data_IF_201659820457
#
_entry.id   IF_201659820457
#
_cell.length_a   1.000
_cell.length_b   1.000
_cell.length_c   1.000
_cell.angle_alpha   90.00
_cell.angle_beta   90.00
_cell.angle_gamma   90.00
#
_symmetry.space_group_name_H-M   'P 1'
#
loop_
_entity.id
_entity.type
_entity.pdbx_description
1 polymer ?
#
# COMPACT_ATOMS: atom_id res chain seq x y z
N UNK A 1 -23.15 11.58 -1.09
CA UNK A 1 -22.01 12.39 -0.02
C UNK A 1 -21.79 11.18 0.24
N UNK A 2 -20.37 11.05 0.81
CA UNK A 2 -19.71 10.17 1.05
C UNK A 2 -19.08 10.80 2.19
N UNK A 3 -19.23 9.44 2.97
CA UNK A 3 -18.46 10.03 4.41
C UNK A 3 -17.30 9.46 4.49
N UNK A 4 -16.43 10.11 5.49
CA UNK A 4 -15.31 9.87 5.85
C UNK A 4 -15.54 8.64 6.32
N UNK A 5 -14.17 7.79 6.07
CA UNK A 5 -14.31 6.83 6.86
C UNK A 5 -13.60 7.11 8.21
N UNK A 6 -12.98 7.74 9.19
CA UNK A 6 -12.29 8.35 9.79
C UNK A 6 -12.82 6.95 10.54
N UNK A 7 -13.95 6.55 10.66
CA UNK A 7 -14.41 5.89 11.83
C UNK A 7 -13.30 4.25 11.50
N UNK A 8 -12.94 4.49 10.90
CA UNK A 8 -12.30 3.14 10.50
C UNK A 8 -10.46 3.46 11.18
N UNK A 9 -11.06 4.13 11.61
CA UNK A 9 -9.15 5.14 11.99
C UNK A 9 -9.03 3.63 13.04
N UNK A 10 -9.60 3.06 13.79
CA UNK A 10 -8.97 2.20 15.10
C UNK A 10 -8.68 1.00 14.37
N UNK A 11 -9.22 0.89 13.54
CA UNK A 11 -9.54 -0.39 12.83
C UNK A 11 -8.65 -1.40 12.83
N UNK A 12 -9.23 -2.15 13.10
CA UNK A 12 -8.93 -3.06 13.17
C UNK A 12 -9.75 -3.62 12.04
N UNK A 13 -9.53 -4.22 10.87
CA UNK A 13 -10.33 -5.00 10.06
C UNK A 13 -9.53 -6.24 10.14
N UNK A 14 -10.18 -7.04 10.78
CA UNK A 14 -9.84 -8.35 10.76
C UNK A 14 -10.62 -9.17 10.20
N UNK A 15 -10.28 -8.89 9.11
CA UNK A 15 -11.34 -9.96 7.54
C UNK A 15 -9.64 -10.85 7.72
N UNK A 16 -10.72 -11.89 7.18
CA UNK A 16 -9.43 -12.97 6.11
C UNK A 16 -10.26 -12.89 5.14
N UNK A 17 -10.48 -12.05 4.18
CA UNK A 17 -10.75 -12.19 2.95
C UNK A 17 -9.97 -11.35 2.13
N UNK A 18 -10.34 -10.95 1.07
CA UNK A 18 -10.07 -9.79 0.08
C UNK A 18 -10.59 -8.83 0.53
N UNK A 19 -10.31 -7.48 0.65
CA UNK A 19 -10.98 -6.52 0.72
C UNK A 19 -10.23 -5.16 -0.15
N UNK A 20 -11.12 -4.46 -0.50
CA UNK A 20 -11.72 -3.78 -1.12
C UNK A 20 -12.05 -1.95 -1.10
N UNK A 21 -10.63 -0.99 -1.18
CA UNK A 21 -10.92 0.35 -0.83
C UNK A 21 -11.00 1.12 -2.35
N UNK A 22 -12.36 1.61 -2.43
CA UNK A 22 -12.52 2.36 -3.32
C UNK A 22 -11.90 3.89 -3.92
N UNK A 23 -12.70 3.69 -4.78
CA UNK A 23 -11.80 5.04 -5.66
C UNK A 23 -12.32 6.54 -4.81
N UNK A 24 -13.03 6.32 -4.36
CA UNK A 24 -14.09 7.80 -3.40
C UNK A 24 -13.58 7.85 -2.43
N UNK A 25 -12.87 6.41 -1.70
CA UNK A 25 -12.68 6.32 -0.49
C UNK A 25 -11.44 7.19 0.10
N UNK A 26 -11.37 7.78 1.02
CA UNK A 26 -10.19 8.13 2.39
C UNK A 26 -9.72 7.79 3.41
N UNK A 27 -9.01 7.18 3.75
CA UNK A 27 -8.50 6.78 5.45
C UNK A 27 -7.97 7.44 5.59
N UNK A 28 -7.83 8.16 7.01
CA UNK A 28 -6.89 8.60 7.85
C UNK A 28 -6.50 7.55 9.13
N UNK A 29 -5.84 7.07 9.05
CA UNK A 29 -4.93 6.33 10.35
C UNK A 29 -4.61 5.30 10.09
N UNK A 30 -4.65 4.38 10.82
CA UNK A 30 -3.91 2.60 10.93
C UNK A 30 -5.24 2.00 10.23
N UNK A 31 -4.34 0.87 9.38
CA UNK A 31 -5.14 -0.38 8.62
C UNK A 31 -4.84 -1.22 9.52
N UNK A 32 -5.37 -2.19 9.67
CA UNK A 32 -4.94 -3.78 9.95
C UNK A 32 -5.86 -4.17 9.51
N UNK A 33 -5.42 -5.37 8.39
CA UNK A 33 -6.05 -6.80 8.17
C UNK A 33 -5.00 -7.66 8.08
N UNK A 34 -5.56 -9.16 8.20
CA UNK A 34 -4.71 -10.28 8.00
C UNK A 34 -4.79 -11.02 6.79
N UNK A 35 -5.62 -10.51 5.89
CA UNK A 35 -6.17 -10.63 4.48
C UNK A 35 -5.86 -9.74 3.60
N UNK A 36 -5.80 -9.88 2.37
CA UNK A 36 -5.64 -9.27 1.14
C UNK A 36 -6.34 -7.77 1.23
N UNK A 37 -5.80 -6.82 0.22
CA UNK A 37 -6.73 -5.62 0.31
C UNK A 37 -6.32 -4.97 -0.92
N UNK A 38 -7.39 -4.71 -1.63
CA UNK A 38 -7.01 -3.39 -3.00
C UNK A 38 -7.46 -1.97 -2.71
N UNK A 39 -6.53 -1.08 -2.91
CA UNK A 39 -6.38 0.26 -2.37
C UNK A 39 -6.69 0.58 -4.33
N UNK A 40 -7.77 1.68 -4.11
CA UNK A 40 -8.12 2.38 -5.48
C UNK A 40 -8.70 3.89 -4.88
N UNK A 41 -8.28 4.28 -2.91
CA UNK A 41 -8.72 5.30 -3.00
C UNK A 41 -7.32 6.13 -2.26
N UNK A 42 -7.92 7.28 -0.74
CA UNK A 42 -6.83 7.64 -0.67
C UNK A 42 -6.41 7.27 0.56
N UNK A 43 -4.87 6.93 1.01
CA UNK A 43 -5.20 6.53 2.00
C UNK A 43 -3.83 7.07 3.06
N UNK A 44 -4.00 8.15 4.24
CA UNK A 44 -2.68 8.70 5.09
C UNK A 44 -2.54 7.38 6.54
N UNK A 45 -1.70 7.32 6.43
CA UNK A 45 -1.29 7.02 7.48
C UNK A 45 -0.23 4.95 7.76
N UNK A 46 -0.70 4.18 8.89
CA UNK A 46 -0.12 2.92 8.95
C UNK A 46 -0.94 2.03 8.01
N UNK A 47 -0.54 1.36 7.38
CA UNK A 47 -0.81 -0.09 7.04
C UNK A 47 -0.24 -1.44 7.42
N UNK A 48 -1.10 -2.19 7.97
CA UNK A 48 -0.14 -3.35 8.28
C UNK A 48 -1.21 -4.64 7.49
N UNK A 49 -1.06 -5.08 7.00
CA UNK A 49 -1.77 -6.11 5.60
C UNK A 49 -0.65 -7.46 5.79
N UNK A 50 -1.33 -8.49 4.83
CA UNK A 50 -0.62 -9.67 4.66
C UNK A 50 -0.24 -9.36 3.15
N UNK A 51 -1.10 -9.19 2.09
CA UNK A 51 -0.67 -8.91 0.88
C UNK A 51 -1.63 -7.66 0.29
N UNK A 52 -1.35 -6.58 -0.36
CA UNK A 52 -1.68 -5.51 -0.53
C UNK A 52 -1.60 -5.69 -1.97
N UNK A 53 -2.53 -4.62 -2.66
CA UNK A 53 -2.48 -4.04 -4.18
C UNK A 53 -3.04 -2.77 -4.51
N UNK A 54 -2.30 -2.18 -5.16
CA UNK A 54 -2.19 -0.25 -5.11
C UNK A 54 -2.50 -0.20 -6.67
N UNK A 55 -3.95 -0.16 -6.65
CA UNK A 55 -4.32 0.10 -8.35
C UNK A 55 -4.24 1.50 -8.90
N UNK A 56 -3.88 1.68 -9.90
CA UNK A 56 -3.29 2.84 -11.08
C UNK A 56 -3.95 4.44 -9.91
N UNK A 57 -5.55 4.20 -9.80
CA UNK A 57 -5.87 5.78 -9.07
C UNK A 57 -5.49 5.59 -7.67
N UNK A 58 -4.95 4.71 -7.06
CA UNK A 58 -4.57 4.45 -5.35
C UNK A 58 -3.68 4.97 -5.14
N UNK A 59 -3.61 5.94 -3.73
CA UNK A 59 -2.07 6.77 -3.50
C UNK A 59 -2.28 6.59 -1.52
N UNK A 60 -1.19 6.15 -1.51
CA UNK A 60 -1.05 5.97 0.00
C UNK A 60 0.27 6.72 0.04
N UNK A 61 -0.03 7.57 1.52
CA UNK A 61 1.13 7.94 2.36
C UNK A 61 1.42 7.68 3.64
N UNK A 62 2.53 7.49 4.02
CA UNK A 62 2.39 6.51 5.21
C UNK A 62 3.78 5.45 5.34
N UNK A 63 3.54 4.81 5.87
CA UNK A 63 4.13 3.37 6.59
C UNK A 63 3.39 2.51 5.97
N UNK A 64 4.10 1.37 5.05
CA UNK A 64 2.80 0.20 4.56
C UNK A 64 4.06 -1.19 5.30
N UNK A 65 3.75 -2.30 5.90
CA UNK A 65 4.20 -3.30 5.80
C UNK A 65 3.13 -4.25 5.58
N UNK A 66 3.69 -5.13 4.96
CA UNK A 66 2.80 -5.82 4.08
C UNK A 66 4.26 -7.31 3.79
N UNK A 67 3.65 -8.49 3.46
CA UNK A 67 4.55 -9.90 3.00
C UNK A 67 5.03 -9.48 1.62
N UNK A 68 3.33 -9.09 0.85
CA UNK A 68 3.51 -8.74 -0.72
C UNK A 68 2.66 -7.95 -1.02
N UNK A 69 3.69 -7.19 -1.93
CA UNK A 69 2.85 -5.84 -2.17
C UNK A 69 3.22 -5.74 -3.60
N UNK A 70 1.76 -5.41 -4.22
CA UNK A 70 2.06 -4.86 -5.86
C UNK A 70 1.21 -3.46 -5.38
N UNK A 71 2.40 -2.54 -6.77
CA UNK A 71 1.99 -0.89 -6.85
C UNK A 71 1.56 -0.74 -8.03
N UNK A 72 0.45 -0.08 -8.51
CA UNK A 72 0.30 0.25 -9.77
C UNK A 72 0.18 1.55 -9.82
N UNK A 73 0.00 2.45 -8.51
CA UNK A 73 -0.71 3.67 -8.07
C UNK A 73 0.74 4.18 -7.62
N UNK A 74 0.16 5.48 -6.87
CA UNK A 74 1.16 6.43 -5.78
C UNK A 74 1.82 5.92 -4.59
N UNK A 75 2.57 6.00 -4.49
CA UNK A 75 2.76 5.74 -2.83
C UNK A 75 3.79 6.36 -2.69
N UNK A 76 3.83 6.90 -1.39
CA UNK A 76 4.69 8.14 -0.76
C UNK A 76 5.21 7.27 0.98
N UNK A 77 6.68 7.28 1.13
CA UNK A 77 6.39 7.05 2.60
C UNK A 77 7.42 6.13 2.59
N UNK A 78 7.39 5.23 3.85
CA UNK A 78 8.22 3.71 4.03
C UNK A 78 7.36 2.60 3.10
N UNK A 79 8.19 1.79 2.49
CA UNK A 79 7.54 0.88 2.58
C UNK A 79 8.25 -0.86 2.96
N UNK A 80 7.92 -1.81 3.70
CA UNK A 80 8.53 -2.69 4.06
C UNK A 80 7.66 -4.08 3.79
N UNK A 81 8.46 -4.70 2.74
CA UNK A 81 7.53 -6.24 2.71
C UNK A 81 8.50 -7.51 2.36
N UNK A 82 8.25 -8.49 2.33
CA UNK A 82 9.03 -9.80 1.71
C UNK A 82 8.83 -9.59 0.51
N UNK A 83 8.03 -8.94 0.02
CA UNK A 83 8.29 -9.27 -1.82
C UNK A 83 7.23 -7.88 -2.51
N UNK A 84 8.10 -7.30 -2.98
CA UNK A 84 7.54 -6.17 -3.63
C UNK A 84 7.41 -6.04 -5.28
N UNK A 85 6.45 -5.73 -6.10
CA UNK A 85 5.94 -5.86 -7.32
C UNK A 85 5.46 -4.52 -7.65
N UNK A 86 6.71 -3.62 -8.59
CA UNK A 86 6.26 -2.69 -8.93
C UNK A 86 5.82 -2.41 -10.58
N UNK A 87 4.25 -2.01 -11.03
CA UNK A 87 3.89 -2.23 -12.10
C UNK A 87 4.00 -1.20 -12.93
N UNK A 88 3.72 -0.49 -14.10
CA UNK A 88 4.12 0.18 -15.28
C UNK A 88 3.99 1.39 -14.81
N UNK A 89 2.82 1.33 -14.15
CA UNK A 89 2.27 2.88 -13.48
C UNK A 89 2.64 3.21 -12.08
N UNK A 90 3.32 2.28 -11.92
CA UNK A 90 3.65 2.69 -10.09
C UNK A 90 4.64 4.11 -10.29
N UNK A 91 4.50 4.83 -9.25
CA UNK A 91 5.30 6.36 -9.29
C UNK A 91 5.69 6.24 -7.11
N UNK A 92 6.39 6.07 -6.75
CA UNK A 92 7.01 5.65 -5.60
C UNK A 92 8.01 6.97 -4.60
N UNK A 93 7.31 7.53 -4.02
CA UNK A 93 8.40 8.45 -3.34
C UNK A 93 8.53 7.82 -1.82
N UNK A 94 10.20 7.66 -1.37
CA UNK A 94 10.93 7.43 -0.01
C UNK A 94 11.24 6.16 -0.35
N UNK A 95 11.14 5.55 0.98
CA UNK A 95 12.13 4.56 0.82
C UNK A 95 11.37 3.06 0.84
N UNK A 96 12.40 1.86 0.28
CA UNK A 96 11.61 0.86 -0.30
C UNK A 96 12.69 -0.16 0.76
N UNK A 97 12.17 -0.68 1.42
CA UNK A 97 12.82 -2.11 2.48
C UNK A 97 12.27 -3.49 1.65
N UNK A 98 12.83 -3.99 1.17
CA UNK A 98 12.31 -5.57 0.25
C UNK A 98 13.17 -6.83 1.76
N UNK A 99 12.48 -8.10 1.89
CA UNK A 99 13.22 -8.92 2.42
C UNK A 99 13.99 -10.19 1.66
N UNK A 100 13.41 -10.58 0.55
CA UNK A 100 13.36 -11.63 -0.12
C UNK A 100 13.17 -10.96 -1.90
N UNK A 101 12.41 -10.61 -2.67
CA UNK A 101 12.57 -10.12 -3.41
C UNK A 101 11.89 -8.53 -3.76
N UNK A 102 12.29 -7.98 -4.88
CA UNK A 102 11.66 -6.36 -5.49
C UNK A 102 11.63 -6.94 -7.44
N UNK A 103 10.35 -6.88 -7.30
CA UNK A 103 10.66 -6.61 -9.08
C UNK A 103 9.96 -5.29 -9.71
N UNK A 104 10.75 -5.08 -10.71
CA UNK A 104 9.78 -3.24 -11.38
C UNK A 104 9.84 -3.70 -12.80
N UNK A 105 9.02 -3.05 -13.49
CA UNK A 105 8.94 -3.11 -14.51
C UNK A 105 8.99 -2.16 -15.19
N UNK A 106 9.31 -1.58 -16.71
CA UNK A 106 9.71 -1.03 -17.48
C UNK A 106 8.72 -0.01 -16.95
N UNK A 107 9.09 1.42 -16.69
CA UNK A 107 7.98 2.70 -16.33
C UNK A 107 7.51 2.98 -15.27
N UNK A 108 8.03 1.92 -14.41
CA UNK A 108 8.02 2.72 -12.96
C UNK A 108 8.87 3.15 -12.58
N UNK A 109 8.29 4.43 -12.08
CA UNK A 109 9.11 5.94 -11.37
C UNK A 109 9.06 5.75 -10.11
N UNK A 110 10.52 5.49 -9.37
CA UNK A 110 11.04 5.14 -8.17
C UNK A 110 12.21 6.26 -7.78
N UNK A 111 11.56 7.11 -6.58
CA UNK A 111 12.88 8.12 -6.49
C UNK A 111 12.25 8.22 -5.16
N UNK A 112 13.83 7.21 -4.59
CA UNK A 112 14.30 7.42 -3.06
C UNK A 112 15.58 6.49 -3.37
N UNK A 113 15.32 5.80 -1.82
CA UNK A 113 15.89 4.25 -1.88
C UNK A 113 15.41 3.29 -1.44
N UNK A 114 16.07 2.44 -2.44
CA UNK A 114 15.68 0.42 -2.26
C UNK A 114 16.58 0.01 -1.45
N UNK A 115 16.60 -0.58 -0.53
CA UNK A 115 17.15 -1.74 0.49
C UNK A 115 17.00 -2.83 0.12
N UNK A 116 17.64 -3.70 0.87
CA UNK A 116 17.22 -5.14 1.09
C UNK A 116 17.33 -4.85 3.22
N UNK A 117 15.70 -5.17 3.74
CA UNK A 117 15.91 -5.41 4.99
C UNK A 117 16.30 -6.57 5.38
N UNK A 118 17.47 -7.00 5.54
CA UNK A 118 16.84 -8.49 6.34
C UNK A 118 17.71 -8.95 7.66
#
# INVERSE_FOLDING_TARGET
MFKSLRSIETSKISQTGRSHFGETMQLEGDLRTSGSIDIAGLVNGNIFVSEMVVTETGSIRGSIEATVIEIYGHVEGKITADNIILGKTAVIKGDIFFKQSLKTEEGADIDGYIKRAS
#
